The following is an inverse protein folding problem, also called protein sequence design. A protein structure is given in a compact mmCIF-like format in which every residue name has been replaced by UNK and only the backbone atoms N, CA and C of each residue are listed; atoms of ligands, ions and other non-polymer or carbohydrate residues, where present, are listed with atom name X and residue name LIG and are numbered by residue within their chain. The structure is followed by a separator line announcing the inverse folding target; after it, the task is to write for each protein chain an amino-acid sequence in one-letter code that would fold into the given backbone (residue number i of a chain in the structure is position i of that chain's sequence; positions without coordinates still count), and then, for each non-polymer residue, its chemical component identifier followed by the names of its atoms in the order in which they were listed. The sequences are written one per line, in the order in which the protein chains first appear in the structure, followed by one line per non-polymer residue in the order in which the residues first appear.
data_IF_284853822150
#
_entry.id   IF_284853822150
#
_cell.length_a   1.000
_cell.length_b   1.000
_cell.length_c   1.000
_cell.angle_alpha   90.00
_cell.angle_beta   90.00
_cell.angle_gamma   90.00
#
_symmetry.space_group_name_H-M   'P 1'
#
loop_
_entity.id
_entity.type
_entity.pdbx_description
1 polymer ?
#
# COMPACT_ATOMS: atom_id res chain seq x y z
N UNK A 1 18.31 -1.83 -4.60
CA UNK A 1 17.46 -1.98 -5.54
C UNK A 1 16.23 -1.21 -5.32
N UNK A 2 15.97 -0.44 -6.14
CA UNK A 2 14.64 0.35 -5.93
C UNK A 2 13.29 -0.08 -5.56
N UNK A 3 12.36 0.13 -4.33
CA UNK A 3 11.00 -0.34 -4.03
C UNK A 3 10.61 0.90 -4.65
N UNK A 4 9.30 0.73 -4.72
CA UNK A 4 8.15 1.99 -5.14
C UNK A 4 7.68 1.95 -4.14
N UNK A 5 7.41 2.67 -3.78
CA UNK A 5 6.50 3.17 -2.97
C UNK A 5 5.08 4.66 -2.82
N UNK A 6 3.82 5.08 -2.73
CA UNK A 6 3.20 5.89 -2.76
C UNK A 6 2.46 6.03 -1.58
N UNK A 7 1.94 7.18 -1.41
CA UNK A 7 1.03 7.53 -0.67
C UNK A 7 -0.29 8.33 -1.16
N UNK A 8 -1.64 8.34 -0.90
CA UNK A 8 -2.50 8.80 -1.52
C UNK A 8 -3.15 8.97 -0.46
N UNK A 9 -4.06 9.83 -0.38
CA UNK A 9 -5.05 10.95 0.70
C UNK A 9 -6.56 10.37 0.48
N UNK A 10 -6.99 8.96 -0.18
CA UNK A 10 -8.25 9.02 -0.76
C UNK A 10 -8.71 7.43 0.06
N UNK A 11 -10.08 7.45 0.19
CA UNK A 11 -10.75 6.11 1.33
C UNK A 11 -10.04 4.92 0.05
N UNK A 12 -10.04 4.34 0.17
CA UNK A 12 -10.03 2.64 -0.56
C UNK A 12 -11.52 2.64 -0.86
N UNK A 13 -11.23 1.83 -2.14
CA UNK A 13 -12.87 1.35 -2.67
C UNK A 13 -12.65 0.08 -2.97
N UNK A 14 -13.79 -0.65 -2.39
CA UNK A 14 -14.17 -1.87 -2.79
C UNK A 14 -14.27 -2.16 -4.17
N UNK A 15 -13.74 -4.08 -4.50
CA UNK A 15 -13.35 -4.52 -5.82
C UNK A 15 -14.50 -4.63 -6.53
N UNK A 16 -16.12 -4.31 -5.52
CA UNK A 16 -17.17 -5.26 -5.59
C UNK A 16 -18.02 -3.79 -6.54
N UNK A 17 -17.79 -2.51 -6.16
CA UNK A 17 -17.79 -0.55 -6.55
C UNK A 17 -17.20 -1.06 -7.83
N UNK A 18 -17.86 -0.84 -8.64
CA UNK A 18 -17.55 0.19 -10.14
C UNK A 18 -16.99 1.09 -9.80
N UNK A 19 -15.21 1.80 -9.76
CA UNK A 19 -15.33 3.28 -9.58
C UNK A 19 -14.01 3.13 -10.16
N UNK A 20 -14.17 4.00 -11.64
CA UNK A 20 -13.05 4.35 -12.36
C UNK A 20 -12.16 5.26 -11.87
N UNK A 21 -12.85 6.11 -10.96
CA UNK A 21 -12.36 7.41 -11.02
C UNK A 21 -11.21 7.36 -9.59
N UNK A 22 -11.64 6.45 -8.77
CA UNK A 22 -10.67 5.81 -7.58
C UNK A 22 -9.70 5.02 -8.73
N UNK A 23 -9.93 4.17 -9.40
CA UNK A 23 -8.33 3.68 -10.06
C UNK A 23 -7.62 4.48 -11.03
N UNK A 24 -8.51 5.30 -12.02
CA UNK A 24 -7.58 6.66 -12.37
C UNK A 24 -7.07 7.62 -11.49
N UNK A 25 -6.95 8.16 -10.46
CA UNK A 25 -6.38 8.67 -9.76
C UNK A 25 -5.27 7.86 -8.99
N UNK A 26 -5.37 6.19 -8.60
CA UNK A 26 -4.53 5.90 -8.29
C UNK A 26 -3.30 5.64 -9.41
N UNK A 27 -3.49 5.31 -10.19
CA UNK A 27 -2.98 5.50 -11.99
C UNK A 27 -1.94 6.49 -12.13
N UNK A 28 -2.67 7.84 -11.79
CA UNK A 28 -2.27 8.83 -12.05
C UNK A 28 -1.13 9.17 -11.31
N UNK A 29 -1.05 8.78 -9.54
CA UNK A 29 -0.29 8.96 -8.52
C UNK A 29 1.04 7.98 -8.36
N UNK A 30 0.58 6.73 -9.11
CA UNK A 30 1.66 6.14 -9.52
C UNK A 30 2.45 6.35 -10.70
N UNK A 31 1.74 6.75 -11.53
CA UNK A 31 2.59 7.14 -12.70
C UNK A 31 3.44 8.70 -12.62
N UNK A 32 3.10 9.51 -11.61
CA UNK A 32 3.88 10.61 -11.38
C UNK A 32 5.00 10.02 -10.68
N UNK A 33 5.22 8.62 -9.76
CA UNK A 33 5.91 8.83 -8.59
C UNK A 33 6.92 7.72 -9.57
N UNK A 34 6.31 7.21 -10.38
CA UNK A 34 6.82 5.99 -11.33
C UNK A 34 7.78 6.65 -12.49
N UNK A 35 7.50 8.67 -12.42
CA UNK A 35 8.12 8.96 -13.94
C UNK A 35 9.58 8.33 -14.17
N UNK A 36 9.90 8.09 -14.97
CA UNK A 36 11.18 7.46 -15.62
C UNK A 36 12.08 6.92 -14.44
N UNK A 37 11.33 5.70 -14.05
CA UNK A 37 12.02 4.57 -13.42
C UNK A 37 11.55 3.42 -14.46
N UNK A 38 11.69 1.91 -14.41
CA UNK A 38 11.87 1.31 -15.52
C UNK A 38 10.58 0.34 -14.39
N UNK A 39 10.00 -0.46 -15.24
CA UNK A 39 8.38 -1.66 -14.34
C UNK A 39 9.70 -2.62 -13.66
N UNK A 40 8.82 -2.49 -12.33
CA UNK A 40 9.59 -4.05 -11.51
C UNK A 40 9.46 -5.36 -12.35
N UNK A 41 10.76 -6.20 -12.38
CA UNK A 41 10.54 -7.60 -12.93
C UNK A 41 11.16 -8.24 -12.03
N UNK A 42 10.57 -9.25 -12.31
CA UNK A 42 10.64 -10.39 -11.45
C UNK A 42 9.55 -10.87 -9.92
N UNK A 43 9.84 -11.65 -9.05
CA UNK A 43 8.67 -12.11 -8.20
C UNK A 43 8.69 -10.38 -7.03
N UNK A 44 7.70 -10.42 -6.85
CA UNK A 44 7.18 -8.51 -6.42
C UNK A 44 6.52 -9.25 -4.62
N UNK A 45 6.70 -8.01 -4.02
CA UNK A 45 5.99 -7.92 -2.46
C UNK A 45 5.12 -6.78 -3.01
N UNK A 46 3.83 -6.60 -2.38
CA UNK A 46 3.07 -5.42 -1.98
C UNK A 46 2.76 -5.35 -0.36
N UNK A 47 2.96 -4.24 0.24
CA UNK A 47 2.64 -3.62 1.13
C UNK A 47 1.54 -3.15 1.17
N UNK A 48 0.47 -3.13 1.80
CA UNK A 48 -0.63 -1.75 1.74
C UNK A 48 -1.17 -1.90 3.09
N UNK A 49 -1.00 -0.03 3.38
CA UNK A 49 -1.64 0.22 4.84
C UNK A 49 -2.23 1.52 4.72
N UNK A 50 -3.55 1.03 4.79
CA UNK A 50 -4.58 2.17 4.89
C UNK A 50 -4.98 2.59 6.01
N UNK A 51 -4.36 3.99 6.71
CA UNK A 51 -4.74 4.72 7.54
C UNK A 51 -6.07 5.27 7.81
N UNK A 52 -6.84 4.98 8.73
CA UNK A 52 -8.38 5.34 8.57
C UNK A 52 -9.28 5.79 9.97
N UNK A 53 -9.72 7.06 9.78
CA UNK A 53 -10.10 7.98 11.37
C UNK A 53 -11.85 7.50 10.94
N UNK A 54 -12.15 7.51 10.23
CA UNK A 54 -13.69 7.35 10.09
C UNK A 54 -13.94 5.60 9.70
N UNK A 55 -15.18 5.49 11.16
CA UNK A 55 -15.26 4.01 10.60
C UNK A 55 -15.60 3.52 9.66
N UNK A 56 -15.45 2.28 9.61
CA UNK A 56 -15.22 1.54 7.77
C UNK A 56 -16.02 0.32 7.75
N UNK A 57 -16.84 -0.11 7.34
CA UNK A 57 -16.87 -1.94 7.11
C UNK A 57 -16.29 -2.59 5.81
N UNK A 58 -15.17 -2.21 5.22
CA UNK A 58 -14.66 -2.51 4.46
C UNK A 58 -13.50 -3.65 4.69
N UNK A 59 -13.37 -4.51 3.91
CA UNK A 59 -12.55 -5.30 4.24
C UNK A 59 -11.40 -5.49 3.47
N UNK A 60 -10.16 -5.50 4.10
CA UNK A 60 -9.27 -5.61 3.83
C UNK A 60 -8.40 -6.18 2.35
N UNK A 61 -9.22 -7.65 2.21
CA UNK A 61 -9.07 -8.14 0.96
C UNK A 61 -9.82 -7.56 -0.04
N UNK A 62 -10.61 -6.70 0.21
CA UNK A 62 -11.67 -6.22 -0.74
C UNK A 62 -11.00 -4.86 -1.24
N UNK A 63 -10.52 -4.38 -0.94
CA UNK A 63 -9.23 -3.00 -1.46
C UNK A 63 -7.70 -3.68 -2.15
N UNK A 64 -7.35 -4.75 -1.70
CA UNK A 64 -6.41 -5.16 -2.62
C UNK A 64 -6.71 -4.98 -3.96
N UNK A 65 -7.16 -5.85 -4.86
CA UNK A 65 -7.67 -6.22 -5.75
C UNK A 65 -7.47 -4.53 -6.60
N UNK A 66 -8.37 -3.34 -6.51
CA UNK A 66 -8.48 -2.29 -7.72
C UNK A 66 -7.15 -1.93 -7.00
N UNK A 67 -6.46 -1.89 -5.90
CA UNK A 67 -5.13 -1.38 -6.29
C UNK A 67 -3.83 -1.94 -7.03
N UNK A 68 -3.78 -3.29 -7.29
CA UNK A 68 -3.31 -3.80 -7.95
C UNK A 68 -3.12 -3.47 -8.98
N UNK A 69 -4.67 -3.76 -9.47
CA UNK A 69 -4.98 -3.46 -11.02
C UNK A 69 -4.32 -2.53 -11.42
N UNK A 70 -4.48 -1.20 -10.47
CA UNK A 70 -4.46 -0.02 -11.03
C UNK A 70 -2.75 0.19 -11.42
N UNK A 71 -1.87 -0.21 -10.62
CA UNK A 71 -0.38 -0.64 -10.35
C UNK A 71 0.00 -1.34 -11.67
N UNK A 72 -1.02 -1.92 -12.18
CA UNK A 72 -0.47 -2.68 -13.35
C UNK A 72 0.21 -2.21 -14.81
N UNK A 73 1.11 -2.10 -15.37
CA UNK A 73 1.74 -1.38 -16.27
C UNK A 73 1.96 -0.15 -15.97
N UNK A 74 2.13 0.39 -14.81
CA UNK A 74 2.74 1.88 -14.09
C UNK A 74 3.80 1.51 -13.53
N UNK A 75 3.81 0.46 -12.26
CA UNK A 75 5.24 -0.30 -11.57
C UNK A 75 5.22 -1.42 -12.25
N UNK A 76 4.40 -2.42 -12.34
CA UNK A 76 5.15 -3.57 -12.67
C UNK A 76 4.05 -3.79 -13.79
N UNK A 77 4.50 -4.86 -14.54
CA UNK A 77 4.05 -5.58 -15.75
C UNK A 77 2.43 -6.48 -15.55
N UNK A 78 2.39 -7.00 -14.69
CA UNK A 78 1.01 -8.15 -14.26
C UNK A 78 1.23 -8.46 -13.06
N UNK A 79 0.23 -8.61 -12.18
CA UNK A 79 -0.01 -8.87 -10.86
C UNK A 79 -0.04 -10.16 -10.47
N UNK A 80 0.09 -11.01 -11.09
CA UNK A 80 0.87 -12.70 -11.24
C UNK A 80 2.54 -12.33 -10.59
N UNK A 81 3.24 -11.07 -10.91
CA UNK A 81 4.52 -11.21 -10.21
C UNK A 81 4.27 -10.56 -8.93
N UNK A 82 2.76 -10.96 -8.39
CA UNK A 82 3.20 -10.73 -6.81
C UNK A 82 2.64 -11.21 -5.87
N UNK A 83 3.80 -11.78 -5.29
CA UNK A 83 4.13 -13.27 -4.54
C UNK A 83 3.69 -13.39 -3.05
N UNK A 84 3.69 -12.16 -2.66
CA UNK A 84 3.56 -12.06 -1.23
C UNK A 84 2.01 -10.99 -1.10
N UNK A 85 1.25 -10.55 -0.63
CA UNK A 85 0.65 -9.37 -0.46
C UNK A 85 0.11 -9.12 1.10
N UNK A 86 1.19 -8.18 2.23
CA UNK A 86 0.53 -7.96 3.52
C UNK A 86 -0.81 -6.45 3.71
N UNK A 87 -1.96 -6.67 3.80
CA UNK A 87 -2.60 -5.71 3.48
C UNK A 87 -2.61 -5.24 5.21
N UNK A 88 -3.25 -4.25 5.57
CA UNK A 88 -3.54 -3.54 6.96
C UNK A 88 -4.54 -2.76 6.75
N UNK A 89 -5.36 -2.82 8.00
CA UNK A 89 -6.09 -0.93 8.17
C UNK A 89 -5.79 -0.48 9.78
N UNK A 90 -5.57 0.33 9.77
CA UNK A 90 -5.45 1.28 11.13
C UNK A 90 -6.34 2.49 11.04
N UNK A 91 -6.88 1.88 12.27
CA UNK A 91 -7.90 3.41 12.91
C UNK A 91 -7.06 4.16 13.74
N UNK A 92 -6.92 5.44 13.35
CA UNK A 92 -6.26 6.49 13.56
C UNK A 92 -6.69 7.29 14.66
N UNK A 93 -8.26 6.69 15.16
CA UNK A 93 -8.79 7.26 16.54
C UNK A 93 -8.19 6.65 18.02
N UNK A 94 -7.13 5.52 17.68
CA UNK A 94 -6.81 4.99 18.73
C UNK A 94 -5.36 4.96 18.77
N UNK A 95 -4.61 4.72 19.76
CA UNK A 95 -3.16 4.43 19.49
C UNK A 95 -2.94 3.49 18.54
N UNK A 96 -1.75 4.26 18.76
CA UNK A 96 -0.64 2.91 16.84
C UNK A 96 0.95 3.05 17.07
N UNK A 97 1.64 2.47 16.87
CA UNK A 97 2.79 2.50 16.60
C UNK A 97 3.36 1.99 15.24
N UNK A 98 4.38 2.16 14.76
CA UNK A 98 4.82 2.18 13.65
C UNK A 98 5.93 0.75 14.29
N UNK A 99 6.22 -0.36 13.70
CA UNK A 99 7.62 -1.21 13.62
C UNK A 99 8.18 -1.15 12.47
N UNK A 100 9.25 -1.04 12.54
CA UNK A 100 10.20 -0.67 11.19
C UNK A 100 9.90 0.69 10.66
N UNK A 101 10.36 1.58 9.83
CA UNK A 101 10.57 2.27 9.18
C UNK A 101 10.53 2.04 7.73
N UNK A 102 9.77 2.48 6.70
CA UNK A 102 9.71 3.20 5.57
C UNK A 102 11.24 3.83 5.22
N UNK A 103 11.38 3.92 3.97
CA UNK A 103 12.20 4.53 3.38
C UNK A 103 12.21 6.59 3.91
N UNK A 104 12.93 6.67 4.72
CA UNK A 104 12.77 8.12 5.30
C UNK A 104 12.37 9.32 4.59
N UNK A 105 12.25 9.60 3.24
CA UNK A 105 11.43 10.47 2.72
C UNK A 105 9.66 10.37 2.56
N UNK A 106 9.33 9.39 2.77
CA UNK A 106 7.79 8.94 2.61
C UNK A 106 7.81 8.47 3.87
N UNK A 107 8.24 8.25 5.25
CA UNK A 107 8.26 8.27 6.86
C UNK A 107 7.34 9.66 6.99
N UNK A 108 8.63 10.76 6.45
CA UNK A 108 8.10 11.90 6.72
C UNK A 108 6.56 12.92 6.29
N UNK A 109 6.44 12.03 4.73
CA UNK A 109 5.90 12.64 4.29
C UNK A 109 4.04 11.80 4.94
N UNK A 110 4.09 10.64 5.27
CA UNK A 110 3.36 10.07 5.61
C UNK A 110 3.09 10.33 7.19
N UNK A 111 3.97 11.11 7.98
CA UNK A 111 3.79 11.58 9.10
C UNK A 111 3.11 12.87 9.02
N UNK A 112 3.47 13.41 8.17
CA UNK A 112 2.86 15.07 7.92
C UNK A 112 1.31 14.74 7.72
N UNK A 113 0.89 13.61 7.04
CA UNK A 113 -0.66 13.69 6.79
C UNK A 113 -1.23 13.20 8.05
N UNK A 114 -0.73 12.27 8.76
CA UNK A 114 -1.08 11.48 9.86
C UNK A 114 -1.59 13.09 10.70
N UNK A 115 0.07 13.78 10.86
CA UNK A 115 -0.28 14.62 11.95
C UNK A 115 -1.65 15.52 11.18
N UNK A 116 -1.73 16.43 10.28
CA UNK A 116 -2.95 16.72 9.36
C UNK A 116 -4.71 16.23 9.94
N UNK A 117 -4.23 14.81 10.43
CA UNK A 117 -5.33 14.39 10.73
C UNK A 117 -6.27 14.04 9.87
N UNK A 118 -5.53 13.60 8.10
CA UNK A 118 -6.35 13.26 7.15
C UNK A 118 -7.05 11.84 7.48
N UNK A 119 -8.55 12.11 7.11
CA UNK A 119 -9.27 11.42 7.23
C UNK A 119 -8.89 9.68 6.27
N UNK A 120 -8.23 9.56 5.59
CA UNK A 120 -7.50 8.26 4.68
C UNK A 120 -6.65 8.69 4.06
N UNK A 121 -5.65 7.95 4.77
CA UNK A 121 -3.90 7.92 3.97
C UNK A 121 -3.74 6.43 3.36
N UNK A 122 -3.78 6.22 2.58
CA UNK A 122 -3.44 4.70 1.73
C UNK A 122 -1.70 4.89 1.42
N UNK A 123 -0.67 3.91 2.32
CA UNK A 123 -0.05 3.77 2.00
C UNK A 123 0.29 2.56 0.98
N UNK A 124 1.09 2.77 0.17
CA UNK A 124 1.48 1.57 -0.66
C UNK A 124 3.00 1.47 -0.93
N UNK A 125 3.51 0.37 -0.95
CA UNK A 125 5.16 -0.07 -1.44
C UNK A 125 4.91 -1.75 -2.26
N UNK A 126 5.93 -1.45 -3.18
CA UNK A 126 6.13 -2.43 -4.39
C UNK A 126 7.66 -2.63 -4.16
N UNK A 127 7.84 -4.17 -4.19
CA UNK A 127 9.25 -4.29 -3.97
C UNK A 127 10.32 -5.87 -4.37
N UNK A 128 11.21 -6.14 -4.76
CA UNK A 128 11.44 -7.68 -5.13
C UNK A 128 11.47 -8.03 -4.10
N UNK A 129 10.98 -9.44 -3.58
CA UNK A 129 11.19 -10.53 -2.96
C UNK A 129 11.60 -11.61 -4.08
N UNK A 130 12.69 -11.98 -3.99
CA UNK A 130 13.55 -12.71 -5.17
C UNK A 130 13.42 -14.53 -4.24
N UNK A 131 13.18 -14.28 -2.61
CA UNK A 131 12.41 -15.64 -1.91
C UNK A 131 11.43 -16.08 -1.56
N UNK A 132 11.34 -16.97 -1.68
CA UNK A 132 9.64 -17.88 -1.05
C UNK A 132 9.71 -18.23 0.21
N UNK A 133 9.63 -17.26 0.71
CA UNK A 133 9.53 -17.32 2.50
C UNK A 133 7.91 -17.75 2.98
N UNK A 134 7.73 -18.99 3.85
CA UNK A 134 6.39 -19.01 4.53
C UNK A 134 6.94 -18.28 5.80
N UNK A 135 6.09 -17.05 6.30
CA UNK A 135 6.34 -16.81 7.60
C UNK A 135 5.22 -17.14 8.25
N UNK A 136 5.77 -17.83 9.66
CA UNK A 136 4.72 -18.31 10.01
C UNK A 136 4.01 -17.57 11.39
N UNK A 137 4.62 -16.77 11.96
CA UNK A 137 4.49 -15.32 12.71
C UNK A 137 4.88 -16.28 14.07
N UNK A 138 6.45 -16.24 14.57
CA UNK A 138 6.58 -16.69 15.56
C UNK A 138 5.84 -15.71 16.82
N UNK A 139 5.32 -15.88 17.78
CA UNK A 139 4.77 -15.03 18.56
C UNK A 139 5.93 -14.44 19.40
N UNK A 140 5.77 -12.75 19.51
CA UNK A 140 7.03 -12.26 19.88
C UNK A 140 6.71 -12.07 21.14
N UNK A 141 7.69 -12.68 22.09
CA UNK A 141 7.54 -13.22 23.47
C UNK A 141 7.58 -11.70 24.20
N UNK A 142 6.34 -10.94 24.83
CA UNK A 142 6.64 -9.73 25.33
C UNK A 142 7.79 -9.99 26.45
N UNK A 143 8.59 -8.57 25.72
CA UNK A 143 9.36 -8.46 27.19
C UNK A 143 9.26 -7.34 27.86
#
# INVERSE_FOLDING_TARGET
MANFYMLLLRRPVSLNAANQKYKSALKDEASKVAQGSELLAGRLYARIIWFHKDPTTQDVDNIVKPILDSLKGVVFEDDSQIGECRVMKIDTSRPYTFVGEPETKIFEELSKFLAREEKHVLFVEVGLSPEQIADFGMAQEDV
#
